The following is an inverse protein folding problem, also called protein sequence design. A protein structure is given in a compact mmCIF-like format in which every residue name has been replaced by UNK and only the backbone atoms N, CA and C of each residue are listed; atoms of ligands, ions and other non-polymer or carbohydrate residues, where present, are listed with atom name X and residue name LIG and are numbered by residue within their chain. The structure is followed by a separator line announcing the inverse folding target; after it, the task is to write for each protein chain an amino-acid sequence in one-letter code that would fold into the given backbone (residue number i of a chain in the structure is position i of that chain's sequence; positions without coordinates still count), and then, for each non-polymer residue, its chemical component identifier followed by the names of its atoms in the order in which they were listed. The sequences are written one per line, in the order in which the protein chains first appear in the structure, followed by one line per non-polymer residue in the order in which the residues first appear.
data_IF_105250997229
#
_entry.id   IF_105250997229
#
_cell.length_a   1.000
_cell.length_b   1.000
_cell.length_c   1.000
_cell.angle_alpha   90.00
_cell.angle_beta   90.00
_cell.angle_gamma   90.00
#
_symmetry.space_group_name_H-M   'P 1'
#
loop_
_entity.id
_entity.type
_entity.pdbx_description
1 polymer ?
#
# COMPACT_ATOMS: atom_id res chain seq x y z
N UNK A 1 -14.74 4.10 25.62
CA UNK A 1 -15.40 3.39 25.21
C UNK A 1 -15.24 3.67 23.83
N UNK A 2 -14.69 2.95 23.09
CA UNK A 2 -14.39 3.09 21.60
C UNK A 2 -13.43 1.73 21.09
N UNK A 3 -12.70 0.59 22.10
CA UNK A 3 -11.91 0.00 22.00
C UNK A 3 -12.36 -1.52 21.36
N UNK A 4 -13.72 -1.57 21.94
CA UNK A 4 -13.92 -2.93 21.40
C UNK A 4 -14.42 -3.28 19.80
N UNK A 5 -14.74 -2.63 19.08
CA UNK A 5 -14.73 -2.78 17.76
C UNK A 5 -13.42 -2.94 17.38
N UNK A 6 -12.02 -2.18 17.80
CA UNK A 6 -11.04 -2.18 17.20
C UNK A 6 -10.18 -3.71 17.57
N UNK A 7 -10.18 -4.19 18.50
CA UNK A 7 -10.33 -5.68 18.80
C UNK A 7 -10.86 -6.47 18.24
N UNK A 8 -12.21 -6.58 17.56
CA UNK A 8 -13.35 -7.75 16.85
C UNK A 8 -12.34 -7.37 15.42
N UNK A 9 -11.89 -6.36 15.01
CA UNK A 9 -10.74 -6.35 13.81
C UNK A 9 -9.75 -6.97 13.56
N UNK A 10 -8.87 -6.98 14.81
CA UNK A 10 -7.39 -7.57 15.05
C UNK A 10 -7.04 -9.05 14.28
N UNK A 11 -8.47 -9.89 15.35
CA UNK A 11 -8.56 -10.95 14.16
C UNK A 11 -8.58 -11.37 12.46
N UNK A 12 -9.25 -10.23 12.23
CA UNK A 12 -9.14 -10.19 10.82
C UNK A 12 -8.10 -9.89 10.28
N UNK A 13 -7.28 -8.91 10.18
CA UNK A 13 -5.82 -8.44 10.13
C UNK A 13 -4.76 -9.59 10.75
N UNK A 14 -5.04 -9.82 11.48
CA UNK A 14 -4.30 -11.47 11.71
C UNK A 14 -4.14 -12.71 10.75
N UNK A 15 -6.06 -12.33 10.09
CA UNK A 15 -6.38 -13.68 9.00
C UNK A 15 -5.54 -13.73 7.65
N UNK A 16 -5.33 -14.99 7.78
CA UNK A 16 -4.75 -15.43 6.01
C UNK A 16 -5.63 -14.88 5.20
N UNK A 17 -6.86 -15.14 5.16
CA UNK A 17 -7.87 -13.83 4.40
C UNK A 17 -7.10 -12.48 4.16
N UNK A 18 -6.89 -11.75 4.80
CA UNK A 18 -6.72 -10.91 4.96
C UNK A 18 -5.59 -10.49 3.93
N UNK A 19 -4.41 -11.16 4.23
CA UNK A 19 -2.88 -10.86 3.33
C UNK A 19 -3.13 -11.33 1.84
N UNK A 20 -4.27 -12.15 1.73
CA UNK A 20 -4.65 -13.07 0.47
C UNK A 20 -4.74 -11.86 -0.48
N UNK A 21 -6.36 -10.73 0.28
CA UNK A 21 -6.53 -9.91 -0.71
C UNK A 21 -5.66 -8.80 -0.30
N UNK A 22 -4.76 -8.49 0.36
CA UNK A 22 -3.81 -8.14 0.52
C UNK A 22 -2.71 -7.70 -1.12
N UNK A 23 -2.18 -8.99 -0.97
CA UNK A 23 -1.45 -9.21 -2.23
C UNK A 23 -1.87 -9.66 -3.58
N UNK A 24 -3.83 -9.77 -3.47
CA UNK A 24 -4.19 -9.63 -4.87
C UNK A 24 -4.06 -8.32 -5.54
N UNK A 25 -4.94 -7.28 -4.52
CA UNK A 25 -4.96 -6.14 -4.72
C UNK A 25 -3.60 -5.41 -5.13
N UNK A 26 -2.30 -6.09 -4.01
CA UNK A 26 -1.19 -5.31 -5.19
C UNK A 26 -0.87 -5.60 -5.94
N UNK A 27 -1.05 -6.73 -6.45
CA UNK A 27 -0.85 -7.58 -8.16
C UNK A 27 -1.64 -6.83 -8.71
N UNK A 28 -2.72 -6.55 -8.10
CA UNK A 28 -3.55 -5.52 -9.90
C UNK A 28 -3.00 -4.34 -9.67
N UNK A 29 -2.38 -3.53 -8.85
CA UNK A 29 -1.65 -2.33 -8.85
C UNK A 29 -0.42 -2.83 -9.40
N UNK A 30 0.28 -3.39 -9.43
CA UNK A 30 1.40 -3.98 -10.30
C UNK A 30 1.29 -3.82 -11.54
N UNK A 31 0.43 -4.42 -12.19
CA UNK A 31 -0.27 -4.76 -13.53
C UNK A 31 -1.20 -3.29 -13.80
N UNK A 32 -1.61 -2.53 -13.32
CA UNK A 32 -2.00 -0.89 -13.74
C UNK A 32 -0.45 -0.20 -13.68
N UNK A 33 0.58 0.18 -13.10
CA UNK A 33 1.57 0.30 -13.13
C UNK A 33 2.28 0.18 -14.36
N UNK A 34 1.90 -0.94 -15.10
CA UNK A 34 3.05 -1.09 -16.31
C UNK A 34 1.95 -0.43 -17.50
N UNK A 35 0.75 -0.22 -17.53
CA UNK A 35 0.19 -0.08 -18.57
C UNK A 35 -0.13 1.02 -18.55
N UNK A 36 0.24 1.73 -17.51
CA UNK A 36 0.78 3.26 -17.58
C UNK A 36 1.87 3.99 -18.49
N UNK A 37 2.83 3.11 -18.40
CA UNK A 37 4.23 3.49 -19.22
C UNK A 37 3.20 3.59 -20.52
N UNK A 38 3.86 4.52 -21.10
CA UNK A 38 3.59 4.40 -22.61
C UNK A 38 4.36 3.64 -23.20
N UNK A 39 3.26 3.42 -24.43
CA UNK A 39 3.54 2.01 -25.08
C UNK A 39 4.93 2.19 -26.21
N UNK A 40 5.35 2.81 -26.33
CA UNK A 40 6.90 3.37 -27.04
C UNK A 40 8.06 2.91 -26.16
N UNK A 41 8.08 2.72 -24.69
CA UNK A 41 8.81 2.28 -24.00
C UNK A 41 8.77 0.93 -23.68
N UNK A 42 8.64 -0.07 -24.82
CA UNK A 42 8.78 -1.76 -25.09
C UNK A 42 9.77 -2.50 -24.06
N UNK A 43 10.23 -1.85 -23.53
CA UNK A 43 12.13 -2.42 -22.62
C UNK A 43 11.19 -3.42 -21.52
N UNK A 44 11.49 -4.40 -21.40
CA UNK A 44 11.13 -5.71 -20.56
C UNK A 44 11.68 -5.40 -19.20
N UNK A 45 13.00 -4.92 -18.65
CA UNK A 45 13.61 -3.96 -17.91
C UNK A 45 12.52 -2.75 -16.94
N UNK A 46 12.04 -2.65 -17.97
CA UNK A 46 11.08 -0.73 -17.11
C UNK A 46 10.19 -1.42 -16.83
N UNK A 47 9.49 -2.49 -17.45
CA UNK A 47 7.64 -2.94 -17.15
C UNK A 47 8.33 -3.29 -15.84
N UNK A 48 9.16 -4.39 -15.88
CA UNK A 48 9.45 -5.22 -14.30
C UNK A 48 9.86 -4.37 -13.46
N UNK A 49 10.24 -2.92 -13.42
CA UNK A 49 10.84 -2.13 -12.30
C UNK A 49 9.94 -1.68 -11.92
N UNK A 50 8.36 -1.24 -13.22
CA UNK A 50 6.93 -0.62 -12.76
C UNK A 50 6.61 -1.33 -11.92
N UNK A 51 6.15 -2.49 -12.36
CA UNK A 51 5.34 -3.55 -11.84
C UNK A 51 5.73 -4.20 -10.28
N UNK A 52 7.26 -3.94 -10.03
CA UNK A 52 7.82 -4.21 -8.56
C UNK A 52 7.49 -2.84 -8.21
N UNK A 53 7.50 -2.12 -8.48
CA UNK A 53 7.44 -0.13 -7.71
C UNK A 53 5.79 -0.66 -7.11
N UNK A 54 5.01 -0.56 -7.92
CA UNK A 54 3.58 -0.72 -8.00
C UNK A 54 3.16 -1.53 -6.83
N UNK A 55 3.73 -3.11 -7.08
CA UNK A 55 3.57 -4.19 -5.92
C UNK A 55 3.71 -3.83 -4.32
N UNK A 56 4.92 -3.55 -4.55
CA UNK A 56 5.77 -3.19 -3.27
C UNK A 56 4.89 -1.74 -2.31
N UNK A 57 4.61 -0.63 -3.23
CA UNK A 57 4.01 0.36 -2.66
C UNK A 57 2.50 0.08 -2.15
N UNK A 58 1.98 -1.04 -3.15
CA UNK A 58 0.69 -1.61 -2.01
C UNK A 58 0.49 -1.96 -1.08
N UNK A 59 2.03 -2.84 -1.13
CA UNK A 59 2.10 -3.89 -0.30
C UNK A 59 2.76 -3.43 1.37
N UNK A 60 3.07 -2.30 1.10
CA UNK A 60 3.57 -1.41 2.27
C UNK A 60 2.54 -1.53 2.53
N UNK A 61 1.64 0.05 1.90
CA UNK A 61 0.24 0.56 2.28
C UNK A 61 -0.29 -0.65 3.36
N UNK A 62 -0.40 -1.80 2.65
CA UNK A 62 -1.37 -2.89 3.46
C UNK A 62 -0.61 -3.13 4.47
N UNK A 63 0.81 -3.42 4.80
CA UNK A 63 1.19 -3.24 5.95
C UNK A 63 1.74 -2.00 7.18
N UNK A 64 1.75 -0.82 6.40
CA UNK A 64 1.26 0.09 7.42
C UNK A 64 -0.17 0.30 7.95
N UNK A 65 -1.20 -0.02 7.15
CA UNK A 65 -2.36 -0.37 7.76
C UNK A 65 -2.46 -1.55 8.93
N UNK A 66 -2.06 -2.43 8.85
CA UNK A 66 -1.56 -3.77 9.79
C UNK A 66 -1.23 -2.76 11.04
N UNK A 67 0.04 -2.09 11.11
CA UNK A 67 0.33 -1.91 12.04
C UNK A 67 -0.20 -0.80 12.19
N UNK A 68 -0.90 -0.10 12.44
CA UNK A 68 -1.47 1.06 12.90
C UNK A 68 -2.75 0.34 13.52
N UNK A 69 -3.14 -0.56 12.82
CA UNK A 69 -4.51 -1.41 13.80
C UNK A 69 -3.71 -1.99 14.77
N UNK A 70 -2.55 -2.61 14.95
CA UNK A 70 -2.08 -3.12 15.83
C UNK A 70 -2.08 -2.09 16.80
N UNK A 71 -1.39 -1.04 16.97
CA UNK A 71 -1.30 0.25 17.97
C UNK A 71 -2.16 0.72 18.07
N UNK A 72 -3.38 1.20 17.39
CA UNK A 72 -4.36 1.73 17.88
C UNK A 72 -5.64 0.60 18.91
N UNK A 73 -5.22 -0.71 18.49
CA UNK A 73 -6.10 -1.66 20.01
C UNK A 73 -4.91 -1.54 21.21
N UNK A 74 -3.74 -0.95 21.05
CA UNK A 74 -3.48 -0.79 22.27
C UNK A 74 -3.32 0.66 22.86
N UNK A 75 -4.20 1.53 22.48
CA UNK A 75 -4.74 2.43 22.62
C UNK A 75 -3.99 4.19 22.52
N UNK A 76 -2.47 3.72 22.02
CA UNK A 76 -1.61 4.92 21.59
C UNK A 76 -1.94 5.28 19.93
N UNK A 77 -2.91 6.05 20.65
CA UNK A 77 -2.76 7.20 19.02
C UNK A 77 -2.23 8.71 19.10
N UNK A 78 -1.30 8.95 18.43
CA UNK A 78 -0.12 9.61 18.14
C UNK A 78 -0.15 9.93 17.08
N UNK A 79 1.14 11.08 16.68
CA UNK A 79 1.72 11.44 15.42
C UNK A 79 1.88 10.30 14.35
N UNK A 80 2.11 9.13 14.74
CA UNK A 80 3.01 8.00 14.14
C UNK A 80 2.23 7.04 13.39
N UNK A 81 0.95 7.35 14.07
CA UNK A 81 -0.37 6.68 14.05
C UNK A 81 -1.21 7.35 12.75
N UNK A 82 -1.06 8.53 12.45
CA UNK A 82 -2.03 9.24 11.35
C UNK A 82 -0.87 9.16 10.28
N UNK A 83 0.62 9.25 10.36
CA UNK A 83 1.62 9.31 9.25
C UNK A 83 1.38 7.48 8.59
N UNK A 84 1.51 6.32 9.90
CA UNK A 84 0.74 4.82 8.83
C UNK A 84 -0.47 4.91 8.29
N UNK A 85 -1.44 6.00 8.62
CA UNK A 85 -2.65 6.06 7.81
C UNK A 85 -2.65 6.81 6.18
N UNK A 86 -1.98 7.89 6.40
CA UNK A 86 -1.22 8.51 4.66
C UNK A 86 -0.51 7.46 4.37
N UNK A 87 0.53 6.72 4.83
CA UNK A 87 1.19 5.56 3.80
C UNK A 87 0.02 4.42 3.72
N UNK A 88 -0.53 3.92 4.46
CA UNK A 88 -1.83 3.18 3.84
C UNK A 88 -2.39 4.06 2.99
N UNK A 89 -3.02 4.93 3.25
CA UNK A 89 -3.78 5.17 1.92
C UNK A 89 -3.29 5.17 0.60
N UNK A 90 -1.92 5.89 0.78
CA UNK A 90 -1.05 6.37 -0.43
C UNK A 90 -0.49 4.78 -1.34
N UNK A 91 0.11 4.21 -0.43
CA UNK A 91 0.17 2.47 -0.70
C UNK A 91 -1.05 2.01 -1.63
N UNK A 92 -1.69 1.89 -1.19
CA UNK A 92 -3.15 1.02 -1.23
C UNK A 92 -3.63 1.53 -2.03
N UNK A 93 -3.87 2.76 -2.66
CA UNK A 93 -4.66 3.76 -3.65
C UNK A 93 -3.90 3.68 -4.90
N UNK A 94 -2.40 3.18 -5.04
CA UNK A 94 -1.53 2.86 -6.13
C UNK A 94 -0.47 4.35 -6.58
N UNK A 95 -0.53 5.26 -5.43
CA UNK A 95 -0.06 6.16 -5.40
C UNK A 95 1.52 6.20 -5.29
N UNK A 96 2.18 5.01 -5.08
CA UNK A 96 3.63 4.75 -4.63
C UNK A 96 4.67 5.21 -6.28
N UNK A 97 3.91 5.00 -7.32
CA UNK A 97 4.37 5.21 -8.58
C UNK A 97 4.23 6.51 -8.99
N UNK A 98 3.25 7.04 -8.74
CA UNK A 98 2.09 8.37 -9.30
C UNK A 98 3.54 9.76 -8.75
N UNK A 99 3.67 9.46 -7.25
CA UNK A 99 4.99 10.23 -6.72
C UNK A 99 6.17 10.09 -7.07
N UNK A 100 6.80 9.14 -7.83
CA UNK A 100 8.11 9.01 -7.72
C UNK A 100 8.75 9.85 -9.45
N UNK A 101 7.06 9.82 -10.13
CA UNK A 101 7.39 10.64 -11.52
C UNK A 101 6.68 12.19 -11.54
N UNK A 102 6.28 12.64 -10.48
CA UNK A 102 6.00 14.03 -9.74
C UNK A 102 6.96 14.53 -9.24
N UNK A 103 7.96 13.74 -8.74
CA UNK A 103 9.29 13.85 -8.59
C UNK A 103 10.63 14.12 -9.72
N UNK A 104 10.27 13.07 -10.24
CA UNK A 104 10.39 13.12 -11.67
C UNK A 104 10.78 13.50 -12.53
N UNK A 105 9.55 14.41 -12.69
CA UNK A 105 9.27 15.11 -14.29
C UNK A 105 10.16 17.00 -14.21
N UNK A 106 10.87 16.90 -12.87
CA UNK A 106 11.97 18.54 -13.34
C UNK A 106 13.38 17.82 -13.22
N UNK A 107 13.92 16.76 -14.66
CA UNK A 107 15.09 16.94 -14.94
C UNK A 107 14.80 16.40 -16.80
#
# INVERSE_FOLDING_TARGET
MNNDLLVKFLPFFDSVWFWIIAIVISFFWGFVDIDYIDKEKNNFKTKANYFVSGFLSSILGWFSLYILFANVAKQEFDNFNIALLIVAVAGISGYGYKTSNWFGKDK
#
